data_IF_504269393527
#
_entry.id   IF_504269393527
#
_cell.length_a   1.000
_cell.length_b   1.000
_cell.length_c   1.000
_cell.angle_alpha   90.00
_cell.angle_beta   90.00
_cell.angle_gamma   90.00
#
_symmetry.space_group_name_H-M   'P 1'
#
loop_
_entity.id
_entity.type
_entity.pdbx_description
1 polymer ?
#
# COMPACT_ATOMS: atom_id res chain seq x y z
N UNK A 1 18.48 3.54 3.27
CA UNK A 1 16.59 4.52 3.43
C UNK A 1 15.98 3.09 2.55
N UNK A 2 14.66 2.74 3.18
CA UNK A 2 13.90 1.99 3.00
C UNK A 2 13.02 3.04 1.71
N UNK A 3 12.72 3.00 0.56
CA UNK A 3 11.75 3.39 -0.10
C UNK A 3 10.67 3.40 0.47
N UNK A 4 9.31 4.43 0.14
CA UNK A 4 8.13 4.20 1.22
C UNK A 4 7.35 4.16 -0.28
N UNK A 5 6.07 3.46 -0.12
CA UNK A 5 5.09 3.51 -1.37
C UNK A 5 3.81 3.91 -1.13
N UNK A 6 3.44 4.81 -1.90
CA UNK A 6 1.96 5.19 -1.62
C UNK A 6 1.42 4.01 -2.77
N UNK A 7 0.33 3.17 -2.25
CA UNK A 7 -0.09 2.07 -2.59
C UNK A 7 -1.86 2.25 -2.97
N UNK A 8 -2.22 1.84 -4.04
CA UNK A 8 -3.66 2.46 -4.00
C UNK A 8 -4.14 1.11 -4.76
N UNK A 9 -5.03 0.85 -4.12
CA UNK A 9 -6.15 -0.55 -4.40
C UNK A 9 -7.53 -0.11 -5.12
N UNK A 10 -7.57 -0.15 -6.60
CA UNK A 10 -8.68 0.09 -6.94
C UNK A 10 -9.81 -0.89 -7.03
N UNK A 11 -10.92 -1.22 -6.49
CA UNK A 11 -12.24 -2.83 -6.55
C UNK A 11 -12.54 -2.16 -7.78
N UNK A 12 -13.42 -3.57 -8.34
CA UNK A 12 -14.33 -4.08 -9.22
C UNK A 12 -15.15 -2.78 -9.12
N UNK A 13 -15.83 -2.52 -8.08
CA UNK A 13 -16.78 -1.89 -7.20
C UNK A 13 -16.47 -0.10 -7.51
N UNK A 14 -15.49 0.07 -8.25
CA UNK A 14 -14.69 1.31 -8.25
C UNK A 14 -14.18 1.84 -7.13
N UNK A 15 -14.78 1.54 -5.71
CA UNK A 15 -13.85 1.84 -4.67
C UNK A 15 -12.42 1.96 -4.34
N UNK A 16 -11.87 3.12 -3.88
CA UNK A 16 -10.26 3.15 -3.67
C UNK A 16 -9.77 2.86 -2.39
N UNK A 17 -8.73 2.02 -2.20
CA UNK A 17 -8.03 2.29 -0.82
C UNK A 17 -6.32 3.06 -1.32
N UNK A 18 -6.15 3.72 -0.17
CA UNK A 18 -5.12 3.71 -0.25
C UNK A 18 -4.00 3.55 1.03
N UNK A 19 -2.82 3.09 0.61
CA UNK A 19 -1.87 3.20 1.96
C UNK A 19 -0.51 3.45 1.70
N UNK A 20 0.19 3.23 2.92
CA UNK A 20 2.15 3.73 3.24
C UNK A 20 2.51 2.63 3.51
N UNK A 21 3.50 2.19 2.34
CA UNK A 21 4.44 0.87 2.90
C UNK A 21 5.91 0.93 2.43
N UNK A 22 6.67 0.34 3.00
CA UNK A 22 8.21 0.71 2.91
C UNK A 22 7.96 -1.00 2.50
N UNK A 23 7.29 -1.57 1.50
CA UNK A 23 7.23 -2.69 0.94
C UNK A 23 6.85 -2.54 -0.53
N UNK A 24 7.92 -3.29 -1.71
CA UNK A 24 8.17 -2.89 -2.87
C UNK A 24 7.14 -3.91 -3.37
N UNK A 25 6.42 -4.87 -3.39
CA UNK A 25 5.55 -5.56 -3.53
C UNK A 25 4.26 -6.12 -2.98
N UNK A 26 3.25 -6.69 -3.18
CA UNK A 26 1.65 -6.85 -2.88
C UNK A 26 2.30 -8.26 -1.99
N UNK A 27 1.76 -8.39 -0.67
CA UNK A 27 2.10 -9.60 0.06
C UNK A 27 0.78 -10.12 -0.35
N UNK A 28 0.59 -11.35 -0.78
CA UNK A 28 -0.53 -12.23 -0.64
C UNK A 28 -0.21 -13.42 0.36
N UNK A 29 -1.62 -12.81 1.45
CA UNK A 29 -1.24 -13.63 3.20
C UNK A 29 -2.56 -14.47 2.88
N UNK A 30 -2.63 -15.79 2.81
CA UNK A 30 -3.64 -16.93 3.00
C UNK A 30 -4.72 -16.42 1.36
N UNK A 31 -4.36 -16.16 0.38
CA UNK A 31 -4.66 -15.61 -0.78
C UNK A 31 -5.58 -14.02 -1.24
N UNK A 32 -5.41 -13.39 0.48
CA UNK A 32 -5.84 -12.04 0.19
C UNK A 32 -4.45 -11.33 0.34
N UNK A 33 -4.90 -10.13 -0.98
CA UNK A 33 -3.94 -8.81 -0.58
C UNK A 33 -4.13 -7.95 0.32
N UNK A 34 -3.33 -7.66 1.61
CA UNK A 34 -2.81 -6.73 2.38
C UNK A 34 -2.27 -5.45 2.11
N UNK A 35 -3.19 -4.20 2.73
CA UNK A 35 -2.67 -2.70 2.96
C UNK A 35 -3.18 -2.50 4.42
N UNK A 36 -1.75 -2.10 4.68
CA UNK A 36 -1.89 -1.01 5.58
C UNK A 36 -2.28 0.36 5.37
N UNK A 37 -3.32 0.59 6.06
CA UNK A 37 -3.91 2.27 5.81
C UNK A 37 -2.50 3.22 6.24
N UNK A 38 -2.93 4.55 6.28
CA UNK A 38 -1.66 5.64 7.29
C UNK A 38 -2.13 5.89 8.80
N UNK A 39 -2.81 4.90 8.98
CA UNK A 39 -3.34 4.71 10.66
C UNK A 39 -2.41 3.69 11.13
N UNK A 40 -2.01 2.65 10.32
CA UNK A 40 -1.64 1.61 10.39
C UNK A 40 -2.53 0.02 10.67
N UNK A 41 -3.77 0.72 10.46
CA UNK A 41 -4.72 -0.52 10.37
C UNK A 41 -4.44 -1.45 8.93
N UNK A 42 -4.19 -2.58 9.22
CA UNK A 42 -4.82 -3.88 8.18
C UNK A 42 -6.13 -3.97 7.38
N UNK A 43 -5.56 -3.88 6.03
CA UNK A 43 -6.95 -3.91 5.38
C UNK A 43 -6.51 -5.77 4.38
N UNK A 44 -7.50 -6.45 3.98
CA UNK A 44 -7.62 -7.29 2.89
C UNK A 44 -8.27 -7.68 2.24
N UNK A 45 -7.57 -7.68 0.82
CA UNK A 45 -8.78 -7.90 -0.21
C UNK A 45 -8.79 -9.33 -1.08
N UNK A 46 -9.33 -9.62 -1.54
CA UNK A 46 -10.01 -10.68 -1.80
C UNK A 46 -9.16 -9.97 -3.71
N UNK A 47 -8.35 -11.00 -4.09
CA UNK A 47 -7.48 -10.52 -5.31
C UNK A 47 -8.77 -10.55 -6.48
N UNK A 48 -9.86 -11.36 -6.60
CA UNK A 48 -11.04 -10.76 -7.45
C UNK A 48 -12.09 -9.82 -7.51
N UNK A 49 -11.96 -9.06 -6.17
CA UNK A 49 -12.46 -7.66 -6.28
C UNK A 49 -11.70 -7.05 -6.73
N UNK A 50 -10.53 -6.68 -6.21
CA UNK A 50 -9.39 -6.03 -7.56
C UNK A 50 -9.83 -5.70 -9.18
N UNK A 51 -9.63 -4.80 -9.22
CA UNK A 51 -9.60 -4.03 -10.90
C UNK A 51 -8.38 -3.81 -11.04
N UNK A 52 -7.72 -2.68 -10.51
CA UNK A 52 -6.18 -2.25 -10.65
C UNK A 52 -5.64 -1.91 -9.21
N UNK A 53 -4.75 -2.24 -9.59
CA UNK A 53 -3.38 -1.97 -8.29
C UNK A 53 -1.96 -1.12 -8.58
N UNK A 54 -2.15 0.32 -7.95
CA UNK A 54 -1.02 0.76 -7.94
C UNK A 54 -0.04 1.13 -7.15
N UNK A 55 1.44 1.18 -7.75
CA UNK A 55 2.53 1.37 -6.79
C UNK A 55 2.91 2.83 -7.33
N UNK A 56 3.28 4.03 -6.19
CA UNK A 56 3.62 4.61 -6.33
C UNK A 56 5.06 5.25 -5.34
N UNK A 57 5.88 5.07 -5.83
CA UNK A 57 7.40 5.55 -4.63
C UNK A 57 7.15 6.93 -4.42
N UNK A 58 7.16 7.26 -2.81
CA UNK A 58 7.38 8.24 -2.27
C UNK A 58 8.26 8.48 -1.57
N UNK A 59 8.96 9.90 -2.19
CA UNK A 59 10.36 10.02 -1.43
C UNK A 59 10.52 10.63 -0.02
N UNK A 60 10.83 9.84 0.56
CA UNK A 60 10.98 10.05 2.13
C UNK A 60 11.07 11.43 2.33
N UNK A 61 10.59 11.57 3.24
CA UNK A 61 10.62 13.61 3.66
C UNK A 61 12.54 13.11 4.12
N UNK A 62 12.90 14.25 3.84
CA UNK A 62 14.19 14.36 4.08
C UNK A 62 14.17 14.46 5.13
N UNK A 63 14.79 13.05 6.15
CA UNK A 63 15.25 12.94 7.46
C UNK A 63 15.99 14.24 7.88
N UNK A 64 15.24 15.26 8.74
CA UNK A 64 16.36 16.24 9.49
C UNK A 64 17.12 15.20 10.09
N UNK A 65 18.62 14.83 9.74
CA UNK A 65 19.86 14.64 10.94
C UNK A 65 19.52 15.66 12.15
N UNK A 66 18.72 15.46 13.08
CA UNK A 66 19.35 15.53 14.20
C UNK A 66 20.31 15.10 14.96
N UNK A 67 21.59 15.55 14.84
CA UNK A 67 22.74 15.55 15.59
C UNK A 67 22.28 15.10 17.16
#
# INVERSE_FOLDING_TARGET
>A
MATVYRITITKKSKETFTGLMTRSQPEIINGFVALADEEGKWRYFSPDSIEDFLFDPVEPPAEQTTE
#
